data_IF_440116706925
#
_entry.id   IF_440116706925
#
_cell.length_a   1.000
_cell.length_b   1.000
_cell.length_c   1.000
_cell.angle_alpha   90.00
_cell.angle_beta   90.00
_cell.angle_gamma   90.00
#
_symmetry.space_group_name_H-M   'P 1'
#
loop_
_entity.id
_entity.type
_entity.pdbx_description
1 polymer ?
#
# COMPACT_ATOMS: atom_id res chain seq x y z
N UNK A 1 5.16 -19.36 -46.38
CA UNK A 1 4.25 -19.29 -45.78
C UNK A 1 3.83 -17.23 -46.41
N UNK A 2 2.60 -16.89 -46.16
CA UNK A 2 2.89 -15.21 -46.11
C UNK A 2 2.98 -14.80 -45.22
N UNK A 3 4.14 -14.13 -45.18
CA UNK A 3 5.08 -13.34 -44.56
C UNK A 3 4.53 -11.81 -44.68
N UNK A 4 3.62 -11.46 -43.16
CA UNK A 4 3.01 -10.14 -43.52
C UNK A 4 4.05 -9.01 -43.10
N UNK A 5 4.99 -8.06 -44.41
CA UNK A 5 5.76 -7.33 -44.56
C UNK A 5 5.10 -5.72 -44.73
N UNK A 6 5.88 -4.71 -44.34
CA UNK A 6 5.14 -3.48 -43.84
C UNK A 6 6.79 -3.08 -45.00
N UNK A 7 6.51 -2.09 -46.11
CA UNK A 7 6.99 -1.42 -46.72
C UNK A 7 7.29 -0.02 -46.55
N UNK A 8 8.11 0.39 -46.86
CA UNK A 8 8.39 2.34 -45.84
C UNK A 8 9.62 2.57 -46.27
N UNK A 9 9.30 4.13 -46.05
CA UNK A 9 11.05 4.89 -45.64
C UNK A 9 11.46 5.09 -45.08
N UNK A 10 12.89 4.90 -45.28
CA UNK A 10 13.83 4.71 -43.84
C UNK A 10 13.88 6.75 -43.17
N UNK A 11 13.99 6.39 -42.39
CA UNK A 11 13.56 7.73 -41.37
C UNK A 11 15.11 8.00 -41.09
N UNK A 12 16.06 6.88 -40.96
CA UNK A 12 17.65 7.49 -40.75
C UNK A 12 18.40 6.07 -41.39
N UNK A 13 19.94 6.39 -41.35
CA UNK A 13 20.53 4.98 -41.76
C UNK A 13 20.39 4.29 -41.16
N UNK A 14 19.95 2.94 -42.22
CA UNK A 14 19.64 1.47 -41.23
C UNK A 14 20.46 0.66 -42.19
N UNK A 15 21.52 0.66 -42.98
CA UNK A 15 22.89 -0.21 -43.61
C UNK A 15 23.40 -1.14 -42.86
N UNK A 16 23.14 -0.61 -41.47
CA UNK A 16 24.03 -1.73 -40.03
C UNK A 16 22.71 -2.30 -39.49
N UNK A 17 21.83 -1.90 -39.88
CA UNK A 17 20.14 -2.42 -38.63
C UNK A 17 20.05 -3.69 -39.19
N UNK A 18 20.34 -4.48 -39.96
CA UNK A 18 19.31 -6.12 -40.20
C UNK A 18 19.20 -6.63 -39.02
N UNK A 19 18.07 -7.07 -39.01
CA UNK A 19 17.59 -7.81 -38.28
C UNK A 19 17.29 -7.19 -36.80
N UNK A 20 17.30 -5.95 -36.71
CA UNK A 20 16.24 -5.04 -35.41
C UNK A 20 15.44 -4.62 -35.48
N UNK A 21 15.13 -4.45 -34.31
CA UNK A 21 13.57 -4.25 -34.09
C UNK A 21 13.31 -2.59 -34.76
N UNK A 22 12.23 -2.33 -35.45
CA UNK A 22 12.30 -0.51 -36.12
C UNK A 22 10.96 -0.29 -35.56
N UNK A 23 10.61 0.93 -35.55
CA UNK A 23 9.53 1.85 -34.99
C UNK A 23 9.14 2.75 -36.18
N UNK A 24 8.17 3.62 -36.12
CA UNK A 24 7.60 4.81 -37.08
C UNK A 24 8.22 5.90 -36.10
N UNK A 25 8.40 6.58 -36.93
CA UNK A 25 8.97 7.98 -36.17
C UNK A 25 7.45 8.91 -36.30
N UNK A 26 7.96 10.41 -35.44
CA UNK A 26 6.15 10.79 -35.80
C UNK A 26 6.47 11.72 -37.21
N UNK A 27 7.00 11.17 -37.80
CA UNK A 27 6.99 11.68 -39.63
C UNK A 27 6.12 10.34 -40.41
N UNK A 28 6.51 9.26 -39.47
CA UNK A 28 5.64 8.10 -40.36
C UNK A 28 7.19 7.05 -40.84
N UNK A 29 8.15 7.63 -40.89
CA UNK A 29 9.60 6.94 -41.58
C UNK A 29 9.85 5.57 -40.82
N UNK A 30 10.36 4.79 -40.86
CA UNK A 30 10.99 3.61 -40.38
C UNK A 30 12.04 4.15 -39.50
N UNK A 31 12.42 3.83 -38.25
CA UNK A 31 13.78 4.27 -37.47
C UNK A 31 14.20 3.28 -36.65
N UNK A 32 15.16 2.90 -36.58
CA UNK A 32 15.79 1.96 -35.24
C UNK A 32 14.53 2.25 -33.71
N UNK A 33 14.53 0.84 -33.26
CA UNK A 33 13.71 1.13 -32.05
C UNK A 33 14.60 1.38 -30.88
N UNK A 34 13.92 1.70 -29.94
CA UNK A 34 14.46 2.02 -28.83
C UNK A 34 14.49 1.21 -27.78
N UNK A 35 14.87 1.64 -26.68
CA UNK A 35 14.72 0.68 -25.29
C UNK A 35 13.38 1.03 -24.87
N UNK A 36 12.39 -0.50 -24.84
CA UNK A 36 10.90 -0.71 -24.44
C UNK A 36 10.07 -0.11 -25.42
N UNK A 37 10.78 0.19 -26.72
CA UNK A 37 9.09 0.78 -27.70
C UNK A 37 8.31 0.04 -28.17
N UNK A 38 7.50 1.24 -28.72
CA UNK A 38 6.26 0.41 -29.38
C UNK A 38 6.99 -0.31 -31.38
N UNK A 39 7.41 -1.18 -31.53
CA UNK A 39 7.50 -2.03 -32.33
C UNK A 39 7.37 -2.20 -33.95
N UNK A 40 6.77 -2.24 -34.86
CA UNK A 40 5.80 -2.30 -36.08
C UNK A 40 6.75 -3.53 -36.83
N UNK A 41 8.00 -4.35 -36.68
CA UNK A 41 8.58 -5.64 -36.95
C UNK A 41 9.88 -5.80 -36.40
N UNK A 42 10.77 -6.24 -37.54
CA UNK A 42 11.85 -6.68 -37.60
C UNK A 42 12.48 -5.96 -39.28
N UNK A 43 13.39 -5.90 -38.94
CA UNK A 43 14.19 -5.26 -40.11
C UNK A 43 14.91 -6.24 -40.98
N UNK A 44 14.27 -6.61 -42.39
CA UNK A 44 14.57 -7.48 -43.60
C UNK A 44 15.44 -6.96 -44.82
N UNK A 45 14.93 -5.55 -45.09
CA UNK A 45 15.59 -4.80 -46.10
C UNK A 45 16.32 -3.83 -45.77
N UNK A 46 17.26 -3.28 -45.77
CA UNK A 46 18.10 -2.38 -45.44
C UNK A 46 18.52 -0.98 -45.96
N UNK A 47 18.36 0.08 -45.78
CA UNK A 47 18.31 0.94 -46.36
C UNK A 47 18.78 2.51 -46.38
N UNK A 48 19.61 3.53 -46.59
CA UNK A 48 19.67 5.11 -45.77
C UNK A 48 18.43 5.45 -45.62
N UNK A 49 18.72 6.74 -44.98
CA UNK A 49 17.55 7.78 -45.01
C UNK A 49 17.09 8.25 -46.21
N UNK A 50 15.87 8.29 -46.42
CA UNK A 50 15.26 8.76 -47.81
C UNK A 50 15.00 7.16 -48.64
N UNK A 51 15.59 6.44 -48.29
CA UNK A 51 15.65 4.61 -49.42
C UNK A 51 13.85 3.82 -48.81
N UNK A 52 13.89 3.27 -49.73
CA UNK A 52 12.75 2.33 -49.16
C UNK A 52 13.05 0.71 -48.66
N UNK A 53 12.77 0.70 -47.54
CA UNK A 53 13.46 -0.51 -46.25
C UNK A 53 11.19 -1.59 -45.88
N UNK A 54 12.02 -2.38 -45.62
CA UNK A 54 11.30 -4.03 -45.11
C UNK A 54 11.09 -3.70 -43.95
N UNK A 55 10.16 -4.50 -43.05
CA UNK A 55 10.30 -4.97 -42.20
C UNK A 55 9.67 -6.24 -41.81
N UNK A 56 9.59 -6.97 -41.47
CA UNK A 56 8.55 -8.18 -40.88
C UNK A 56 7.58 -7.97 -40.38
N UNK A 57 5.90 -7.97 -40.07
CA UNK A 57 5.63 -7.25 -38.90
C UNK A 57 4.46 -8.47 -38.24
N UNK A 58 4.52 -9.51 -38.68
CA UNK A 58 4.27 -10.63 -38.39
C UNK A 58 4.75 -12.25 -38.78
N UNK A 59 5.10 -13.19 -38.28
CA UNK A 59 5.69 -14.46 -38.62
C UNK A 59 6.93 -14.42 -38.25
N UNK A 60 7.86 -15.44 -38.83
CA UNK A 60 9.09 -15.67 -37.72
C UNK A 60 9.95 -15.21 -38.45
N UNK A 61 11.49 -14.61 -37.71
CA UNK A 61 12.06 -13.96 -38.57
C UNK A 61 13.47 -14.18 -37.41
N UNK A 62 14.44 -13.84 -38.10
CA UNK A 62 16.22 -13.76 -37.50
C UNK A 62 15.78 -12.53 -36.39
N UNK A 63 16.69 -12.25 -35.58
CA UNK A 63 16.46 -11.09 -34.82
C UNK A 63 17.72 -10.66 -33.53
N UNK A 64 18.38 -10.01 -33.76
CA UNK A 64 20.07 -9.56 -33.15
C UNK A 64 19.37 -9.39 -31.41
N UNK A 65 20.53 -10.29 -30.94
CA UNK A 65 19.67 -10.22 -29.71
C UNK A 65 20.99 -9.29 -28.91
N UNK A 66 20.04 -8.45 -27.36
CA UNK A 66 21.07 -7.53 -27.20
C UNK A 66 21.56 -8.07 -25.50
N UNK A 67 21.06 -9.08 -25.23
CA UNK A 67 21.47 -9.87 -24.26
C UNK A 67 20.80 -11.49 -24.14
N UNK A 68 21.19 -11.86 -23.07
CA UNK A 68 20.80 -13.15 -23.09
C UNK A 68 19.40 -13.16 -22.66
N UNK A 69 19.00 -14.68 -23.67
CA UNK A 69 17.03 -14.75 -23.20
C UNK A 69 16.72 -16.23 -23.73
N UNK A 70 16.30 -17.04 -22.76
CA UNK A 70 15.99 -18.42 -23.21
C UNK A 70 14.93 -18.34 -24.07
N UNK A 71 14.30 -19.73 -24.96
CA UNK A 71 13.45 -20.30 -25.75
C UNK A 71 12.06 -19.59 -24.91
N UNK A 72 10.85 -19.25 -25.67
CA UNK A 72 10.10 -18.44 -25.03
C UNK A 72 9.67 -17.07 -23.74
N UNK A 73 10.89 -17.05 -23.77
CA UNK A 73 10.93 -15.58 -23.13
C UNK A 73 10.00 -14.71 -24.21
N UNK A 74 9.38 -13.62 -23.52
CA UNK A 74 8.85 -12.56 -24.16
C UNK A 74 9.92 -11.20 -24.34
N UNK A 75 9.96 -10.96 -25.42
CA UNK A 75 10.96 -10.05 -25.89
C UNK A 75 10.67 -8.92 -26.55
N UNK A 76 11.29 -7.45 -26.00
CA UNK A 76 11.50 -6.42 -26.15
C UNK A 76 12.31 -5.82 -26.96
N UNK A 77 13.25 -4.60 -27.45
CA UNK A 77 13.98 -3.80 -27.95
C UNK A 77 14.67 -3.21 -26.59
N UNK A 78 16.11 -3.32 -26.72
CA UNK A 78 16.90 -2.54 -25.91
C UNK A 78 17.12 -1.08 -26.91
N UNK A 79 18.25 0.32 -26.80
CA UNK A 79 18.61 1.44 -26.59
C UNK A 79 19.09 1.56 -28.32
N UNK A 80 19.55 0.21 -28.84
CA UNK A 80 19.95 0.04 -30.08
C UNK A 80 19.24 -0.78 -31.14
N UNK A 81 18.32 -1.08 -30.74
CA UNK A 81 16.81 -2.14 -31.53
C UNK A 81 17.36 -3.35 -31.50
N UNK A 82 17.96 -3.98 -30.55
CA UNK A 82 18.41 -5.19 -30.63
C UNK A 82 17.42 -5.75 -29.51
N UNK A 83 16.57 -7.35 -29.49
CA UNK A 83 16.31 -7.81 -28.37
C UNK A 83 16.85 -8.65 -27.53
N UNK A 84 15.80 -7.87 -25.89
CA UNK A 84 15.95 -8.23 -24.57
C UNK A 84 14.92 -9.27 -23.71
N UNK A 85 15.25 -10.08 -22.79
CA UNK A 85 13.83 -10.28 -22.50
C UNK A 85 12.99 -9.51 -21.43
N UNK A 86 11.68 -9.25 -21.98
CA UNK A 86 10.88 -8.02 -21.86
C UNK A 86 10.78 -8.06 -20.12
N UNK A 87 10.70 -7.10 -19.24
CA UNK A 87 9.78 -6.89 -18.25
C UNK A 87 8.39 -6.95 -18.27
N UNK A 88 8.12 -6.57 -16.94
CA UNK A 88 6.34 -6.36 -16.50
C UNK A 88 6.43 -5.04 -16.83
N UNK A 89 5.51 -5.27 -17.64
CA UNK A 89 4.71 -3.67 -17.92
C UNK A 89 5.44 -3.07 -19.59
N UNK A 90 6.40 -3.87 -19.98
CA UNK A 90 6.88 -3.61 -20.97
C UNK A 90 6.13 -4.03 -22.41
N UNK A 91 6.18 -3.28 -23.80
CA UNK A 91 5.30 -3.85 -25.06
C UNK A 91 6.26 -5.02 -25.47
N UNK A 92 5.66 -5.64 -25.70
CA UNK A 92 5.72 -7.42 -25.82
C UNK A 92 5.56 -7.47 -27.94
N UNK A 93 7.30 -7.15 -28.16
CA UNK A 93 7.34 -7.44 -29.90
C UNK A 93 7.16 -8.59 -30.12
N UNK A 94 8.04 -9.57 -29.44
CA UNK A 94 7.69 -11.03 -30.42
C UNK A 94 8.05 -12.48 -29.02
N UNK A 95 8.44 -13.45 -29.07
CA UNK A 95 8.68 -14.78 -28.41
C UNK A 95 9.69 -14.86 -29.07
N UNK A 96 11.10 -15.61 -27.82
CA UNK A 96 12.08 -16.17 -28.50
C UNK A 96 12.01 -17.28 -29.14
N UNK A 97 12.16 -18.30 -29.92
CA UNK A 97 12.17 -19.81 -30.34
C UNK A 97 13.01 -20.55 -30.37
N UNK A 98 14.12 -19.58 -29.85
CA UNK A 98 15.66 -20.22 -29.12
C UNK A 98 16.41 -19.50 -27.80
N UNK A 99 16.99 -20.23 -27.15
CA UNK A 99 17.81 -19.58 -26.44
C UNK A 99 19.17 -19.05 -27.17
N UNK A 100 19.57 -17.71 -26.60
CA UNK A 100 20.84 -17.06 -26.91
C UNK A 100 21.23 -16.11 -26.51
N UNK A 101 22.76 -15.16 -26.62
CA UNK A 101 23.30 -14.36 -25.75
C UNK A 101 23.32 -13.00 -26.59
N UNK A 102 23.91 -12.21 -25.84
CA UNK A 102 24.22 -10.74 -26.58
C UNK A 102 24.91 -11.27 -28.20
N UNK A 103 24.39 -10.44 -29.42
CA UNK A 103 25.41 -10.26 -30.40
C UNK A 103 24.66 -11.56 -31.14
N UNK A 104 23.85 -12.26 -30.83
CA UNK A 104 23.64 -13.99 -31.35
C UNK A 104 22.35 -12.98 -31.90
N UNK A 105 22.09 -14.20 -33.23
CA UNK A 105 20.61 -13.81 -33.96
C UNK A 105 20.29 -15.03 -34.07
N UNK A 106 18.55 -15.31 -33.59
CA UNK A 106 17.84 -16.25 -33.35
C UNK A 106 16.15 -16.40 -34.00
N UNK A 107 15.51 -16.96 -34.14
CA UNK A 107 14.47 -16.94 -34.56
C UNK A 107 13.81 -16.25 -33.57
N UNK A 108 12.65 -15.39 -34.14
CA UNK A 108 11.90 -14.86 -32.87
C UNK A 108 10.59 -14.96 -33.92
N UNK A 109 9.30 -15.04 -32.94
CA UNK A 109 8.08 -15.20 -33.21
C UNK A 109 7.33 -13.82 -33.27
N UNK A 110 7.81 -12.82 -34.18
CA UNK A 110 7.23 -11.60 -34.46
C UNK A 110 5.06 -11.64 -34.36
N UNK A 111 4.97 -10.92 -33.43
CA UNK A 111 3.28 -10.96 -32.94
C UNK A 111 2.76 -9.22 -32.91
N UNK A 112 1.98 -9.41 -33.10
CA UNK A 112 1.14 -7.98 -32.90
C UNK A 112 1.01 -7.84 -31.59
N UNK A 113 1.91 -6.19 -31.08
CA UNK A 113 2.22 -5.87 -30.17
C UNK A 113 0.90 -6.19 -28.81
N UNK A 114 1.00 -6.84 -28.03
CA UNK A 114 -0.29 -7.13 -26.62
C UNK A 114 0.15 -5.81 -26.43
N UNK A 115 -0.90 -4.89 -25.37
CA UNK A 115 -0.90 -3.77 -24.27
C UNK A 115 0.17 -4.62 -23.43
N UNK A 116 1.30 -3.72 -23.27
CA UNK A 116 2.18 -4.85 -22.08
C UNK A 116 1.43 -5.19 -21.09
N UNK A 117 1.99 -6.71 -20.58
CA UNK A 117 1.12 -7.24 -19.65
C UNK A 117 0.48 -6.96 -18.37
N UNK A 118 -0.67 -7.05 -18.58
CA UNK A 118 -1.85 -6.97 -17.42
C UNK A 118 -0.85 -7.22 -16.09
N UNK A 119 -0.58 -6.15 -15.07
CA UNK A 119 0.51 -5.93 -14.26
C UNK A 119 0.19 -7.42 -13.38
N UNK A 120 0.82 -8.34 -13.30
CA UNK A 120 1.43 -9.84 -12.93
C UNK A 120 0.53 -10.04 -11.64
N UNK A 121 -0.78 -10.06 -11.80
CA UNK A 121 -2.16 -10.24 -10.85
C UNK A 121 -2.06 -11.21 -9.68
N UNK A 122 -1.77 -9.92 -8.36
CA UNK A 122 -2.12 -11.24 -7.55
C UNK A 122 -3.45 -11.49 -7.40
N UNK A 123 -3.87 -12.57 -6.23
CA UNK A 123 -4.81 -13.43 -5.70
C UNK A 123 -5.51 -12.11 -5.29
N UNK A 124 -6.56 -11.18 -5.23
CA UNK A 124 -6.97 -10.50 -4.64
C UNK A 124 -7.24 -9.04 -5.22
N UNK A 125 -6.12 -8.99 -6.08
CA UNK A 125 -6.03 -7.80 -6.68
C UNK A 125 -7.73 -6.79 -7.51
N UNK A 126 -7.65 -5.35 -7.28
CA UNK A 126 -8.99 -5.22 -7.56
C UNK A 126 -8.64 -3.91 -8.88
N UNK A 127 -9.60 -4.06 -9.68
CA UNK A 127 -9.80 -2.95 -10.73
C UNK A 127 -11.32 -2.24 -10.36
N UNK A 128 -10.01 -0.99 -10.65
CA UNK A 128 -11.28 0.20 -10.68
C UNK A 128 -10.94 1.00 -11.62
N UNK A 129 -11.91 1.94 -11.77
CA UNK A 129 -11.56 3.03 -12.59
C UNK A 129 -11.66 4.72 -12.08
N UNK A 130 -10.53 5.33 -12.76
CA UNK A 130 -9.89 6.45 -11.70
C UNK A 130 -10.37 7.43 -12.27
N UNK A 131 -11.57 7.62 -13.19
CA UNK A 131 -12.03 8.96 -13.86
C UNK A 131 -10.87 8.98 -15.31
N UNK A 132 -9.89 8.52 -15.75
CA UNK A 132 -9.26 8.20 -16.74
C UNK A 132 -9.04 7.23 -17.55
N UNK A 133 -9.18 5.93 -16.90
CA UNK A 133 -8.34 5.36 -16.84
C UNK A 133 -8.96 3.92 -16.26
N UNK A 134 -9.29 2.19 -16.78
CA UNK A 134 -9.45 1.65 -15.96
C UNK A 134 -7.71 0.93 -15.37
N UNK A 135 -7.60 0.91 -13.94
CA UNK A 135 -6.20 0.68 -13.08
C UNK A 135 -6.36 -0.62 -12.15
N UNK A 136 -5.77 -1.26 -12.07
CA UNK A 136 -5.05 -2.37 -10.80
C UNK A 136 -4.93 -1.80 -9.61
N UNK A 137 -5.56 -2.03 -8.53
CA UNK A 137 -4.78 -1.72 -7.23
C UNK A 137 -4.56 -2.92 -6.51
N UNK A 138 -3.01 -3.69 -6.25
CA UNK A 138 -2.84 -4.61 -5.47
C UNK A 138 -3.61 -5.12 -4.22
N UNK A 139 -4.12 -5.95 -3.64
CA UNK A 139 -4.55 -6.33 -2.84
C UNK A 139 -4.73 -5.83 -1.17
N UNK A 140 -5.12 -5.83 -0.26
CA UNK A 140 -4.93 -4.97 0.39
C UNK A 140 -4.36 -6.42 1.76
N UNK A 141 -4.26 -5.69 2.92
CA UNK A 141 -3.63 -6.47 4.12
C UNK A 141 -4.58 -6.70 4.74
N UNK A 142 -4.80 -8.09 5.51
CA UNK A 142 -5.63 -8.40 6.44
C UNK A 142 -5.79 -7.02 7.84
N UNK A 143 -7.09 -7.11 7.79
CA UNK A 143 -7.66 -6.17 8.43
C UNK A 143 -8.35 -4.75 7.86
N UNK A 144 -8.15 -4.10 6.31
CA UNK A 144 -8.20 -3.40 6.28
C UNK A 144 -9.43 -3.33 5.24
N UNK A 145 -10.34 -2.35 5.07
CA UNK A 145 -11.10 -2.35 4.15
C UNK A 145 -11.04 -1.43 2.57
N UNK A 146 -11.93 -1.94 1.74
CA UNK A 146 -12.25 -0.98 0.80
C UNK A 146 -12.67 0.06 0.84
N UNK A 147 -12.17 1.51 0.78
CA UNK A 147 -12.60 2.36 0.99
C UNK A 147 -13.11 3.25 -0.25
N UNK A 148 -14.39 3.92 -0.22
CA UNK A 148 -14.41 4.19 -1.80
C UNK A 148 -14.13 6.05 -1.97
N UNK A 149 -13.82 6.95 -1.11
CA UNK A 149 -12.78 7.73 -0.24
C UNK A 149 -14.21 9.20 -1.13
N UNK A 150 -15.13 8.50 -2.03
CA UNK A 150 -16.10 9.72 -2.71
C UNK A 150 -15.60 9.75 -4.07
N UNK A 151 -16.73 10.49 -5.28
CA UNK A 151 -16.67 10.80 -6.43
C UNK A 151 -15.27 11.18 -7.09
N UNK A 152 -14.38 12.01 -6.12
CA UNK A 152 -13.37 12.65 -6.82
C UNK A 152 -11.94 12.20 -6.52
N UNK A 153 -11.31 10.86 -5.80
CA UNK A 153 -10.24 10.45 -5.14
C UNK A 153 -10.59 8.96 -5.25
N UNK A 154 -9.50 8.02 -5.42
CA UNK A 154 -9.51 6.97 -5.88
C UNK A 154 -9.44 6.01 -4.73
N UNK A 155 -10.52 4.64 -5.31
CA UNK A 155 -10.63 3.70 -3.64
C UNK A 155 -9.57 3.48 -3.13
N UNK A 156 -9.15 3.01 -2.10
CA UNK A 156 -8.11 2.94 -1.34
C UNK A 156 -8.03 1.87 -0.16
N UNK A 157 -7.14 0.96 0.30
CA UNK A 157 -7.30 0.31 1.19
C UNK A 157 -7.25 1.40 2.86
N UNK A 158 -7.93 0.62 3.65
CA UNK A 158 -7.49 1.42 4.72
C UNK A 158 -8.15 0.79 6.45
N UNK A 159 -8.08 1.09 6.77
CA UNK A 159 -7.70 0.48 8.38
C UNK A 159 -9.61 0.35 8.98
N UNK A 160 -10.06 -0.78 9.01
CA UNK A 160 -10.92 -0.66 10.16
C UNK A 160 -11.11 -0.07 11.37
N UNK A 161 -11.46 1.10 11.35
CA UNK A 161 -11.14 1.15 12.77
C UNK A 161 -12.44 1.19 13.96
N UNK A 162 -12.75 -0.07 14.48
CA UNK A 162 -13.53 0.03 15.33
C UNK A 162 -13.15 0.95 17.23
N UNK A 163 -13.81 1.13 18.23
CA UNK A 163 -13.60 1.81 19.17
C UNK A 163 -14.37 1.09 20.02
N UNK A 164 -13.64 0.41 21.32
CA UNK A 164 -14.77 -0.56 22.67
C UNK A 164 -14.60 0.57 23.73
N UNK A 165 -15.80 1.28 24.00
CA UNK A 165 -15.55 2.09 25.17
C UNK A 165 -15.96 1.49 26.20
N UNK A 166 -15.25 1.32 27.52
CA UNK A 166 -15.71 0.79 28.91
C UNK A 166 -16.05 2.04 30.04
N UNK A 167 -17.26 2.23 30.30
CA UNK A 167 -17.09 2.99 31.03
C UNK A 167 -17.14 2.42 32.52
N UNK A 168 -16.84 3.21 33.12
CA UNK A 168 -16.96 2.82 35.03
C UNK A 168 -17.67 3.84 36.00
N UNK A 169 -18.42 3.76 36.11
CA UNK A 169 -19.21 4.90 37.14
C UNK A 169 -18.81 4.51 38.67
N UNK A 170 -18.50 5.66 39.61
CA UNK A 170 -17.87 5.37 40.70
C UNK A 170 -18.01 6.71 42.05
N UNK A 171 -18.27 6.67 42.98
CA UNK A 171 -18.20 8.13 43.91
C UNK A 171 -16.90 7.91 44.07
N UNK A 172 -16.47 9.62 44.12
CA UNK A 172 -15.07 9.48 44.02
C UNK A 172 -13.98 9.13 45.61
N UNK A 173 -15.35 9.50 46.58
CA UNK A 173 -14.73 8.49 48.14
C UNK A 173 -14.82 7.32 48.02
N UNK A 174 -14.67 6.71 47.40
CA UNK A 174 -14.88 4.75 47.15
C UNK A 174 -13.49 4.77 46.74
N UNK A 175 -12.67 5.84 45.96
CA UNK A 175 -11.01 5.37 45.38
C UNK A 175 -10.61 5.51 46.47
N UNK A 176 -9.16 4.91 46.30
CA UNK A 176 -8.40 4.26 47.20
C UNK A 176 -7.24 4.22 46.43
N UNK A 177 -5.83 4.38 46.81
CA UNK A 177 -4.76 3.56 45.97
C UNK A 177 -4.86 1.81 46.05
N UNK A 178 -4.58 1.61 44.25
CA UNK A 178 -5.18 0.57 44.20
C UNK A 178 -5.86 0.28 42.87
N UNK A 179 -5.89 -0.55 42.61
CA UNK A 179 -6.76 -1.38 41.52
C UNK A 179 -8.42 -0.59 41.77
N UNK A 180 -8.81 0.04 40.76
CA UNK A 180 -10.10 0.46 40.60
C UNK A 180 -11.24 -0.47 39.10
N UNK A 181 -9.98 -1.05 38.12
CA UNK A 181 -10.42 -2.14 37.91
C UNK A 181 -9.09 -2.80 37.99
N UNK A 182 -9.42 -4.33 37.75
CA UNK A 182 -8.46 -5.31 38.17
C UNK A 182 -8.62 -5.95 36.87
N UNK A 183 -7.80 -6.75 36.28
CA UNK A 183 -7.63 -7.73 35.35
C UNK A 183 -8.24 -7.89 34.35
N UNK A 184 -8.97 -6.83 33.33
CA UNK A 184 -10.22 -6.73 32.53
C UNK A 184 -9.01 -7.52 31.30
N UNK A 185 -9.86 -8.38 30.86
CA UNK A 185 -9.70 -8.97 29.22
C UNK A 185 -10.66 -8.64 28.60
N UNK A 186 -9.91 -7.95 27.47
CA UNK A 186 -11.27 -7.13 26.45
C UNK A 186 -11.39 -8.55 25.62
N UNK A 187 -10.36 -9.17 25.41
CA UNK A 187 -11.23 -10.47 24.18
C UNK A 187 -10.95 -10.05 22.93
N UNK A 188 -9.78 -9.06 22.45
CA UNK A 188 -9.36 -9.14 21.22
C UNK A 188 -8.08 -8.71 21.27
N UNK A 189 -7.04 -8.17 20.61
CA UNK A 189 -6.03 -7.70 20.37
C UNK A 189 -6.27 -6.44 20.13
N UNK A 190 -5.24 -5.43 21.00
CA UNK A 190 -5.49 -3.79 20.37
C UNK A 190 -4.52 -2.65 21.05
N UNK A 191 -4.86 -1.80 21.40
CA UNK A 191 -4.17 -0.79 22.01
C UNK A 191 -5.24 0.29 22.65
N UNK A 192 -4.63 0.52 23.89
CA UNK A 192 -5.27 1.41 25.07
C UNK A 192 -4.50 2.94 24.40
N UNK A 193 -6.34 3.75 24.18
CA UNK A 193 -5.94 5.15 23.35
C UNK A 193 -5.93 6.22 24.05
N UNK A 194 -7.09 5.91 25.17
CA UNK A 194 -7.31 7.23 25.78
C UNK A 194 -7.86 6.98 27.49
N UNK A 195 -7.47 7.65 28.33
CA UNK A 195 -7.92 7.70 29.37
C UNK A 195 -8.77 9.20 29.52
N UNK A 196 -9.91 9.29 30.53
CA UNK A 196 -10.19 10.17 30.52
C UNK A 196 -11.67 10.22 32.07
N UNK A 197 -11.71 11.23 32.59
CA UNK A 197 -12.63 11.37 33.47
C UNK A 197 -14.12 12.46 33.19
N UNK A 198 -15.40 12.32 33.67
CA UNK A 198 -16.39 12.90 33.97
C UNK A 198 -16.39 13.23 34.85
N UNK A 199 -17.13 14.22 35.58
CA UNK A 199 -17.93 14.74 37.00
C UNK A 199 -19.20 14.37 36.94
N UNK A 200 -19.75 13.27 37.48
CA UNK A 200 -20.75 12.86 37.84
C UNK A 200 -21.54 13.63 38.99
N UNK A 201 -20.86 13.92 39.70
CA UNK A 201 -21.18 14.84 41.04
C UNK A 201 -19.79 15.45 41.44
N UNK A 202 -20.44 16.95 41.35
CA UNK A 202 -18.79 17.88 41.88
C UNK A 202 -18.15 17.39 43.29
N UNK A 203 -16.78 17.40 43.13
CA UNK A 203 -16.14 17.15 44.29
C UNK A 203 -15.55 19.01 44.81
N UNK A 204 -16.58 19.26 46.04
CA UNK A 204 -16.18 20.55 46.34
C UNK A 204 -15.17 20.64 47.90
N UNK A 205 -15.02 19.94 48.01
CA UNK A 205 -14.35 20.23 49.67
C UNK A 205 -12.80 20.19 48.82
N UNK A 206 -12.35 21.13 49.15
CA UNK A 206 -10.62 21.37 48.53
C UNK A 206 -9.70 20.54 48.94
N UNK A 207 -8.61 20.34 47.73
CA UNK A 207 -7.45 19.21 48.80
C UNK A 207 -7.81 18.21 48.50
N UNK A 208 -8.16 17.75 47.55
CA UNK A 208 -8.65 16.09 47.41
C UNK A 208 -8.13 16.08 45.81
N UNK A 209 -7.32 14.53 46.08
CA UNK A 209 -6.64 14.24 44.32
C UNK A 209 -6.50 12.80 44.76
N UNK A 210 -6.00 12.42 43.38
CA UNK A 210 -6.03 10.95 42.89
C UNK A 210 -5.76 11.00 41.54
N UNK A 211 -4.40 10.36 41.34
CA UNK A 211 -3.72 9.93 39.97
C UNK A 211 -4.27 8.60 39.30
N UNK A 212 -4.54 8.16 38.16
CA UNK A 212 -5.39 6.99 37.89
C UNK A 212 -4.22 7.30 36.22
N UNK A 213 -4.16 5.37 35.92
CA UNK A 213 -3.48 5.74 35.10
C UNK A 213 -3.37 4.21 34.51
N UNK A 214 -3.53 3.13 33.24
CA UNK A 214 -4.04 2.00 32.65
C UNK A 214 -2.53 1.44 32.95
N UNK A 215 -2.79 0.50 33.21
CA UNK A 215 -1.61 -0.79 32.83
C UNK A 215 -2.05 -2.20 31.91
N UNK A 216 -1.18 -2.68 31.68
CA UNK A 216 -1.28 -4.15 30.69
C UNK A 216 -0.72 -5.05 31.47
N UNK A 217 -1.47 -6.13 32.13
CA UNK A 217 -0.99 -7.05 33.17
C UNK A 217 -0.31 -5.83 34.54
N UNK A 218 1.21 -5.83 34.29
CA UNK A 218 1.45 -5.16 35.68
C UNK A 218 2.32 -4.15 35.36
N UNK A 219 2.52 -3.54 34.05
CA UNK A 219 3.11 -2.39 32.82
C UNK A 219 2.22 -1.14 32.95
N UNK A 220 2.62 -0.26 33.23
CA UNK A 220 1.80 1.26 33.46
C UNK A 220 2.19 1.33 31.48
N UNK A 221 1.37 2.20 31.02
CA UNK A 221 1.32 2.90 30.05
C UNK A 221 2.17 4.23 29.90
N UNK A 222 3.02 4.18 29.32
CA UNK A 222 3.40 5.63 28.86
C UNK A 222 2.74 6.97 28.86
N UNK A 223 2.73 7.75 29.58
CA UNK A 223 1.80 8.65 29.68
C UNK A 223 0.69 8.43 30.08
N UNK A 224 -0.53 8.67 29.54
CA UNK A 224 -1.91 8.43 30.34
C UNK A 224 -2.55 8.55 31.69
N UNK A 225 -1.65 9.41 31.84
CA UNK A 225 -2.03 9.52 33.28
C UNK A 225 -3.06 11.35 34.03
N UNK A 226 -4.16 10.62 34.50
CA UNK A 226 -5.56 11.50 34.73
C UNK A 226 -5.31 12.01 36.10
N UNK A 227 -5.31 13.14 36.54
CA UNK A 227 -5.24 13.84 37.51
C UNK A 227 -6.42 14.42 37.80
N UNK A 228 -6.91 13.11 38.90
CA UNK A 228 -8.24 14.12 39.04
C UNK A 228 -8.06 14.53 40.70
N UNK A 229 -8.35 15.76 40.47
CA UNK A 229 -8.50 17.10 41.90
C UNK A 229 -10.52 17.48 42.37
N UNK A 230 -10.53 17.91 43.16
CA UNK A 230 -11.44 18.11 43.43
C UNK A 230 -11.39 19.59 42.65
N UNK A 231 -11.01 20.28 42.38
CA UNK A 231 -10.63 21.77 41.45
C UNK A 231 -11.40 21.14 40.26
N UNK A 232 -10.65 20.32 39.38
CA UNK A 232 -11.14 19.93 38.43
C UNK A 232 -12.36 18.82 38.01
N UNK A 233 -12.43 18.52 39.18
CA UNK A 233 -13.93 17.44 39.09
C UNK A 233 -15.34 18.54 39.90
N UNK A 234 -15.04 19.89 39.18
CA UNK A 234 -16.09 20.62 39.14
C UNK A 234 -15.97 21.74 38.53
N UNK A 235 -17.14 22.37 37.68
CA UNK A 235 -18.60 21.38 38.15
C UNK A 235 -19.08 20.14 37.82
N UNK A 236 -20.44 20.33 38.19
CA UNK A 236 -20.83 18.81 37.53
C UNK A 236 -20.61 18.47 35.58
N UNK A 237 -20.72 17.59 34.95
CA UNK A 237 -20.00 17.42 33.85
C UNK A 237 -18.83 17.71 33.00
N UNK A 238 -17.55 18.47 34.46
CA UNK A 238 -16.39 18.45 33.78
C UNK A 238 -15.70 17.55 33.64
N UNK A 239 -14.92 17.48 32.04
CA UNK A 239 -14.19 16.51 31.60
C UNK A 239 -12.74 17.40 31.95
N UNK A 240 -12.04 15.70 32.17
CA UNK A 240 -10.84 15.94 32.50
C UNK A 240 -10.17 14.70 31.15
N UNK A 241 -9.27 14.67 30.68
CA UNK A 241 -8.59 14.31 29.77
C UNK A 241 -6.69 14.21 30.79
N UNK A 242 -6.97 12.46 30.32
CA UNK A 242 -5.21 11.87 30.85
C UNK A 242 -4.52 12.64 29.58
N UNK A 243 -3.04 12.37 29.96
CA UNK A 243 -2.16 13.17 29.30
C UNK A 243 -1.94 11.79 27.70
N UNK A 244 -1.70 12.56 27.05
CA UNK A 244 -1.32 11.51 25.93
C UNK A 244 -0.25 10.43 26.26
N UNK A 245 -1.16 9.08 26.15
CA UNK A 245 -0.65 7.83 25.92
C UNK A 245 0.37 7.72 24.64
N UNK A 246 1.59 7.72 24.75
CA UNK A 246 2.82 7.57 23.87
C UNK A 246 3.32 6.03 23.88
N UNK A 247 3.24 5.23 24.31
CA UNK A 247 3.85 3.86 24.39
C UNK A 247 3.43 3.07 25.29
N UNK A 248 3.51 1.32 25.22
CA UNK A 248 3.17 0.41 26.38
C UNK A 248 1.96 0.31 26.21
N UNK A 249 1.24 0.68 25.48
CA UNK A 249 -0.40 0.56 25.52
C UNK A 249 -1.05 -0.76 23.82
N UNK A 250 -0.31 -1.37 24.15
CA UNK A 250 -0.63 -2.57 23.07
C UNK A 250 -0.87 -4.10 23.52
N UNK A 251 -1.37 -4.62 23.56
CA UNK A 251 -2.16 -5.83 23.79
C UNK A 251 -2.75 -6.71 23.01
N UNK A 252 -2.61 -8.27 23.26
CA UNK A 252 -3.04 -9.08 23.08
C UNK A 252 -4.42 -9.54 23.44
N UNK A 253 -5.17 -10.56 22.81
CA UNK A 253 -6.34 -11.34 22.86
C UNK A 253 -6.39 -11.45 24.95
N UNK A 254 -5.94 -11.60 25.26
CA UNK A 254 -5.74 -12.94 26.87
C UNK A 254 -4.53 -11.75 27.50
N UNK A 255 -4.23 -10.46 27.19
CA UNK A 255 -3.52 -9.67 28.07
C UNK A 255 -4.59 -8.66 29.16
N UNK A 256 -4.26 -8.65 30.37
CA UNK A 256 -5.76 -8.09 31.31
C UNK A 256 -5.06 -6.42 31.13
N UNK A 257 -6.11 -5.97 31.50
CA UNK A 257 -6.01 -4.41 31.31
C UNK A 257 -6.76 -4.13 32.97
N UNK A 258 -5.53 -2.81 33.89
CA UNK A 258 -5.86 -2.81 34.75
C UNK A 258 -6.11 -1.01 35.26
N UNK A 259 -7.10 -0.60 35.46
CA UNK A 259 -6.55 0.82 35.96
C UNK A 259 -6.70 1.35 37.47
N UNK A 260 -5.84 1.90 37.57
CA UNK A 260 -4.90 1.87 38.76
C UNK A 260 -4.57 3.70 39.51
N UNK A 261 -5.12 3.69 40.31
CA UNK A 261 -5.42 4.62 41.66
C UNK A 261 -3.97 4.63 42.39
N UNK A 262 -3.18 6.16 41.95
CA UNK A 262 -2.33 6.20 43.45
C UNK A 262 -2.51 7.58 43.29
N UNK A 263 -1.05 7.66 44.67
CA UNK A 263 -1.25 9.24 45.17
C UNK A 263 -2.83 10.28 46.05
N UNK A 264 -2.99 9.28 46.46
CA UNK A 264 -4.68 9.54 46.79
C UNK A 264 -4.74 9.88 47.81
N UNK A 265 -5.14 11.61 47.74
CA UNK A 265 -5.53 12.01 49.45
C UNK A 265 -7.14 12.24 49.13
N UNK A 266 -8.22 11.23 49.89
CA UNK A 266 -9.50 10.70 49.73
C UNK A 266 -9.84 11.89 49.72
N UNK A 267 -11.36 11.53 48.54
CA UNK A 267 -12.20 12.67 48.45
C UNK A 267 -13.15 12.45 49.85
N UNK A 268 -14.07 13.41 49.95
CA UNK A 268 -15.19 12.86 50.70
C UNK A 268 -16.88 12.88 50.18
N UNK A 269 -16.60 13.23 49.02
CA UNK A 269 -17.91 13.76 48.00
C UNK A 269 -17.44 13.87 46.86
N UNK A 270 -18.42 13.64 46.19
CA UNK A 270 -18.28 13.39 44.48
C UNK A 270 -18.54 12.28 43.52
N UNK A 271 -19.09 12.18 42.34
CA UNK A 271 -18.82 10.58 41.39
C UNK A 271 -18.29 11.51 40.57
N UNK A 272 -17.83 10.05 39.64
CA UNK A 272 -16.55 10.11 38.56
C UNK A 272 -17.37 8.97 37.23
N UNK A 273 -17.57 9.29 36.18
CA UNK A 273 -17.47 8.32 34.67
C UNK A 273 -15.83 8.33 34.23
N UNK A 274 -15.16 7.46 34.67
CA UNK A 274 -14.55 7.11 34.11
C UNK A 274 -14.36 7.01 33.01
N UNK A 275 -13.67 6.85 31.74
CA UNK A 275 -13.96 6.52 30.24
C UNK A 275 -12.25 6.21 29.82
N UNK A 276 -12.16 4.47 29.43
CA UNK A 276 -11.05 3.65 28.91
C UNK A 276 -11.50 3.65 27.36
N UNK A 277 -10.72 4.42 26.67
CA UNK A 277 -11.02 3.78 25.03
C UNK A 277 -10.12 3.13 24.87
N UNK A 278 -10.18 1.88 23.88
CA UNK A 278 -9.59 0.63 23.68
C UNK A 278 -9.84 0.96 21.97
N UNK A 279 -8.95 0.40 21.10
CA UNK A 279 -9.13 0.46 19.49
C UNK A 279 -8.48 -0.85 19.26
N UNK A 280 -9.51 -1.67 19.13
CA UNK A 280 -9.21 -3.08 18.45
C UNK A 280 -8.52 -3.05 16.96
N UNK A 281 -6.65 -4.11 17.34
CA UNK A 281 -6.07 -4.26 16.04
C UNK A 281 -7.12 -5.21 15.26
N UNK A 282 -7.48 -5.04 13.79
CA UNK A 282 -8.25 -6.16 13.17
C UNK A 282 -7.13 -6.67 12.45
N UNK A 283 -6.60 -7.66 13.10
CA UNK A 283 -5.53 -8.08 12.35
C UNK A 283 -5.51 -9.66 13.11
N UNK A 284 -5.87 -10.22 12.15
CA UNK A 284 -5.16 -12.02 11.95
C UNK A 284 -4.08 -12.04 11.08
#
# INVERSE_FOLDING_TARGET
MPIFNHTGEAGEDLTEKLYHGIKLNSSGKMVTATAASRNIGILQEVGKSGEEVVAMSIGISPGKLGGSVTANDDLTTDADGHFVTAVAGQPVTGIAMESGSSGEEIEILVLPQTPGAFPVAERGDTLFYNGSNWVVRHHGTSGQLWITKGHGADPDWGDAYGYCVVPLHMNLADIADGDLLTDYVPGFAGSIVKLSARAAKAATTAGKASTIHAEIGSTPTTGGSLALTSANMTPLGKVVDASAITAANTFSATDAISLVAASTTAFVEGAVDLILVLKPIVNG
#
